data_IF_228647057047
#
_entry.id   IF_228647057047
#
_cell.length_a   1.000
_cell.length_b   1.000
_cell.length_c   1.000
_cell.angle_alpha   90.00
_cell.angle_beta   90.00
_cell.angle_gamma   90.00
#
_symmetry.space_group_name_H-M   'P 1'
#
loop_
_entity.id
_entity.type
_entity.pdbx_description
1 polymer ?
#
# COMPACT_ATOMS: atom_id res chain seq x y z
N UNK A 1 12.48 -1.86 8.01
CA UNK A 1 12.29 -2.89 8.88
C UNK A 1 13.92 -3.57 8.90
N UNK A 2 14.73 -3.48 7.92
CA UNK A 2 15.86 -3.89 8.04
C UNK A 2 16.24 -5.50 7.97
N UNK A 3 15.25 -6.17 7.47
CA UNK A 3 15.21 -7.79 6.97
C UNK A 3 15.32 -7.85 5.55
N UNK A 4 15.64 -9.19 5.03
CA UNK A 4 16.18 -9.41 4.34
C UNK A 4 14.75 -9.51 3.36
N UNK A 5 14.36 -8.71 2.44
CA UNK A 5 12.81 -8.73 1.80
C UNK A 5 12.48 -9.73 0.83
N UNK A 6 12.32 -10.92 1.77
CA UNK A 6 12.14 -12.57 1.52
C UNK A 6 10.87 -12.82 2.70
N UNK A 7 9.97 -13.09 2.03
CA UNK A 7 8.59 -13.94 2.90
C UNK A 7 9.34 -14.82 3.83
N UNK A 8 10.05 -15.80 4.05
CA UNK A 8 10.29 -16.18 4.87
C UNK A 8 11.12 -15.42 6.19
N UNK A 9 12.09 -14.02 5.90
CA UNK A 9 12.57 -13.25 6.93
C UNK A 9 11.20 -12.51 7.58
N UNK A 10 9.80 -11.84 6.62
CA UNK A 10 9.18 -11.44 6.96
C UNK A 10 8.49 -12.36 7.85
N UNK A 11 7.82 -13.31 7.74
CA UNK A 11 7.00 -14.40 8.15
C UNK A 11 7.80 -14.66 9.84
N UNK A 12 8.92 -14.84 9.69
CA UNK A 12 9.41 -15.16 11.54
C UNK A 12 9.69 -13.97 11.72
N UNK A 13 10.05 -13.03 11.33
CA UNK A 13 9.39 -11.32 12.43
C UNK A 13 7.92 -10.84 13.04
N UNK A 14 7.29 -11.33 11.82
CA UNK A 14 5.90 -11.40 12.20
C UNK A 14 5.33 -12.62 13.38
N UNK A 15 5.62 -13.55 13.45
CA UNK A 15 5.62 -14.75 14.11
C UNK A 15 6.33 -14.26 15.69
N UNK A 16 7.61 -13.67 15.16
CA UNK A 16 7.45 -13.22 16.79
C UNK A 16 7.26 -11.87 17.11
N UNK A 17 6.06 -11.27 16.44
CA UNK A 17 5.84 -9.41 17.04
C UNK A 17 4.23 -9.69 16.28
N UNK A 18 3.35 -11.09 16.76
CA UNK A 18 1.94 -10.87 16.45
C UNK A 18 1.41 -9.39 16.67
N UNK A 19 1.12 -8.59 17.78
CA UNK A 19 0.72 -7.45 18.13
C UNK A 19 1.20 -6.52 17.03
N UNK A 20 1.94 -6.15 16.28
CA UNK A 20 2.54 -5.50 15.22
C UNK A 20 2.00 -6.37 14.11
N UNK A 21 1.85 -7.16 13.59
CA UNK A 21 0.99 -8.13 12.73
C UNK A 21 0.00 -7.28 12.65
N UNK A 22 -0.79 -7.97 13.71
CA UNK A 22 -1.78 -7.52 13.85
C UNK A 22 -2.58 -5.69 13.83
N UNK A 23 -1.38 -4.97 13.96
CA UNK A 23 -2.12 -3.79 13.72
C UNK A 23 -2.02 -3.06 12.73
N UNK A 24 -1.07 -3.42 12.06
CA UNK A 24 -0.66 -3.30 10.39
C UNK A 24 -1.49 -3.72 9.64
N UNK A 25 -1.91 -5.04 9.76
CA UNK A 25 -3.00 -5.66 8.91
C UNK A 25 -4.42 -4.84 9.10
N UNK A 26 -4.93 -4.55 10.66
CA UNK A 26 -5.96 -3.68 10.76
C UNK A 26 -6.30 -2.05 10.07
N UNK A 27 -5.09 -1.25 10.21
CA UNK A 27 -4.59 -0.60 9.68
C UNK A 27 -4.78 -0.49 8.04
N UNK A 28 -3.96 -1.58 7.44
CA UNK A 28 -4.84 -1.45 6.08
C UNK A 28 -5.76 -1.84 5.44
N UNK A 29 -6.31 -2.98 6.33
CA UNK A 29 -7.86 -2.97 6.19
C UNK A 29 -8.82 -1.98 5.89
N UNK A 30 -8.30 -1.07 6.42
CA UNK A 30 -8.84 0.48 6.40
C UNK A 30 -10.46 0.29 7.17
N UNK A 31 -10.58 -0.59 8.40
CA UNK A 31 -12.26 -0.44 8.85
C UNK A 31 -11.75 -0.03 10.26
N UNK A 32 -10.45 0.44 10.43
CA UNK A 32 -10.38 1.29 12.22
C UNK A 32 -11.08 2.26 11.99
N UNK A 33 -11.78 2.70 13.59
CA UNK A 33 -12.53 4.30 13.50
C UNK A 33 -11.31 5.02 13.97
N UNK A 34 -11.39 6.50 13.15
CA UNK A 34 -10.35 7.06 13.49
C UNK A 34 -9.25 7.24 14.26
N UNK A 35 -10.01 7.30 15.68
CA UNK A 35 -8.79 7.19 16.90
C UNK A 35 -7.74 6.05 16.80
N UNK A 36 -8.01 4.63 16.76
CA UNK A 36 -7.64 3.69 16.28
C UNK A 36 -6.88 4.14 15.38
N UNK A 37 -7.14 4.42 14.28
CA UNK A 37 -6.15 4.21 12.62
C UNK A 37 -5.01 5.51 13.07
N UNK A 38 -5.57 6.98 13.33
CA UNK A 38 -4.36 7.42 13.98
C UNK A 38 -3.30 7.17 14.55
N UNK A 39 -3.72 6.41 15.78
CA UNK A 39 -2.82 5.78 16.66
C UNK A 39 -1.90 4.37 16.17
N UNK A 40 -2.22 3.73 14.97
CA UNK A 40 -1.96 3.18 14.40
C UNK A 40 -0.46 3.44 13.23
N UNK A 41 -1.22 4.42 12.40
CA UNK A 41 -0.46 5.09 11.27
C UNK A 41 1.03 5.87 12.62
N UNK A 42 0.76 6.81 13.85
CA UNK A 42 1.85 7.03 14.27
C UNK A 42 2.99 5.86 15.28
N UNK A 43 2.12 4.30 15.57
CA UNK A 43 3.28 3.86 15.87
C UNK A 43 3.73 3.15 14.70
N UNK A 44 3.46 2.94 13.32
CA UNK A 44 3.46 2.38 12.08
C UNK A 44 4.73 3.15 12.02
N UNK A 45 4.63 4.64 11.36
CA UNK A 45 5.97 5.85 11.08
C UNK A 45 6.91 6.03 11.87
N UNK A 46 6.33 5.97 13.59
CA UNK A 46 7.38 6.22 14.79
C UNK A 46 8.52 5.02 14.91
N UNK A 47 7.66 3.70 14.20
CA UNK A 47 8.54 2.63 14.09
C UNK A 47 9.39 2.48 13.01
N UNK A 48 9.02 3.13 12.01
CA UNK A 48 10.19 3.03 10.49
C UNK A 48 11.43 3.96 10.95
N UNK A 49 11.00 5.11 11.69
CA UNK A 49 11.50 6.12 12.47
C UNK A 49 12.90 5.38 12.97
N UNK A 50 13.02 4.50 13.56
CA UNK A 50 13.80 3.51 14.52
C UNK A 50 14.18 2.34 13.68
N UNK A 51 14.98 2.16 12.19
CA UNK A 51 15.46 1.36 12.00
C UNK A 51 16.80 1.15 12.41
N UNK A 52 17.40 -0.03 12.69
CA UNK A 52 18.25 -0.13 13.43
C UNK A 52 20.14 0.21 12.73
N UNK A 53 19.94 0.73 11.99
CA UNK A 53 21.20 1.52 11.15
C UNK A 53 22.48 2.13 12.48
N UNK A 54 21.37 2.65 13.36
CA UNK A 54 22.25 3.34 14.17
C UNK A 54 22.32 3.42 15.63
N UNK A 55 21.91 1.55 15.58
CA UNK A 55 22.34 1.16 16.85
C UNK A 55 23.94 0.65 17.42
N UNK A 56 24.48 1.38 18.08
CA UNK A 56 25.65 0.37 18.11
C UNK A 56 25.54 -0.49 19.25
N UNK A 57 26.05 -1.65 19.21
CA UNK A 57 25.86 -3.00 20.09
C UNK A 57 26.15 -2.47 21.60
N UNK A 58 25.10 -2.37 22.19
CA UNK A 58 24.71 -1.88 23.60
C UNK A 58 25.06 -3.29 24.25
N UNK A 59 25.34 -4.06 24.95
CA UNK A 59 25.12 -5.70 25.65
C UNK A 59 23.73 -6.32 25.92
N UNK A 60 23.91 -7.53 25.78
CA UNK A 60 22.93 -8.83 25.35
C UNK A 60 21.53 -8.22 26.42
N UNK A 61 22.31 -7.97 27.60
CA UNK A 61 21.04 -7.87 28.78
C UNK A 61 20.32 -6.13 28.42
N UNK A 62 20.62 -5.35 28.01
CA UNK A 62 20.05 -3.92 27.58
C UNK A 62 19.09 -4.04 26.54
N UNK A 63 19.37 -4.97 25.54
CA UNK A 63 18.31 -5.16 24.47
C UNK A 63 17.23 -5.82 24.52
N UNK A 64 16.94 -7.19 25.15
CA UNK A 64 15.78 -7.29 25.89
C UNK A 64 14.83 -6.56 26.61
N UNK A 65 15.40 -5.79 27.55
CA UNK A 65 14.51 -4.99 27.89
C UNK A 65 13.95 -3.67 27.52
N UNK A 66 15.33 -3.32 26.43
CA UNK A 66 14.72 -2.07 25.28
C UNK A 66 13.57 -2.76 24.19
N UNK A 67 13.65 -4.27 23.35
CA UNK A 67 12.72 -4.66 22.88
C UNK A 67 11.38 -5.07 23.77
N UNK A 68 11.47 -5.30 24.67
CA UNK A 68 10.27 -5.35 25.41
C UNK A 68 9.43 -3.84 25.62
N UNK A 69 10.00 -2.98 25.68
CA UNK A 69 9.80 -1.59 26.03
C UNK A 69 9.30 -1.15 24.37
N UNK A 70 9.80 -1.36 23.66
CA UNK A 70 9.01 -1.19 22.37
C UNK A 70 7.90 -2.18 21.73
N UNK A 71 7.55 -2.78 22.57
CA UNK A 71 6.26 -4.24 22.01
C UNK A 71 5.08 -3.55 23.07
N UNK A 72 5.58 -3.05 23.95
CA UNK A 72 4.16 -2.35 25.14
C UNK A 72 3.06 -1.69 24.22
N UNK A 73 3.73 -0.82 23.60
CA UNK A 73 2.57 0.17 22.85
C UNK A 73 1.78 -0.69 21.48
N UNK A 74 2.15 -1.31 20.97
CA UNK A 74 2.37 -2.32 19.62
C UNK A 74 0.47 -3.07 20.55
N UNK A 75 1.38 -3.96 21.42
CA UNK A 75 0.49 -4.87 22.73
C UNK A 75 -0.71 -4.05 22.93
N UNK A 76 -0.87 -2.78 23.57
CA UNK A 76 -1.95 -2.30 23.72
C UNK A 76 -2.45 -1.63 22.62
N UNK A 77 -1.98 -1.64 21.65
CA UNK A 77 -2.91 -0.99 20.82
C UNK A 77 -3.46 -2.20 19.67
N UNK A 78 -3.00 -3.55 20.07
CA UNK A 78 -3.88 -4.67 19.67
C UNK A 78 -4.49 -4.94 20.68
N UNK A 79 -4.86 -5.11 21.72
CA UNK A 79 -5.97 -5.16 22.60
C UNK A 79 -6.99 -4.23 22.52
N UNK A 80 -7.15 -3.21 22.38
CA UNK A 80 -7.51 -1.82 21.91
C UNK A 80 -8.09 -2.01 20.29
N UNK A 81 -7.58 -2.12 19.85
CA UNK A 81 -8.41 -3.14 18.78
C UNK A 81 -9.11 -4.25 18.41
N UNK A 82 -8.61 -5.35 19.53
CA UNK A 82 -9.58 -6.17 19.71
C UNK A 82 -10.35 -6.33 20.21
N UNK A 83 -10.84 -4.78 21.61
CA UNK A 83 -12.03 -4.64 22.25
C UNK A 83 -12.80 -4.05 21.00
N UNK A 84 -12.42 -3.34 20.54
CA UNK A 84 -13.49 -2.45 19.29
C UNK A 84 -14.21 -3.54 18.33
N UNK A 85 -13.13 -4.47 17.94
CA UNK A 85 -13.58 -5.85 16.94
C UNK A 85 -14.76 -6.57 17.48
N UNK A 86 -14.59 -6.80 19.02
CA UNK A 86 -15.67 -7.23 20.15
C UNK A 86 -16.53 -6.38 19.96
N UNK A 87 -16.65 -5.16 19.57
CA UNK A 87 -17.83 -4.19 20.71
C UNK A 87 -18.95 -4.36 19.43
N UNK A 88 -20.28 -4.59 19.93
CA UNK A 88 -21.48 -4.14 18.94
C UNK A 88 -21.06 -2.94 17.84
N UNK A 89 -20.20 -2.30 18.00
CA UNK A 89 -20.07 -1.01 17.19
C UNK A 89 -19.35 -1.23 16.53
N UNK A 90 -18.25 -1.85 16.28
CA UNK A 90 -17.23 -2.36 15.19
C UNK A 90 -18.31 -3.26 13.61
N UNK A 91 -18.81 -3.99 13.87
CA UNK A 91 -19.65 -4.29 13.01
C UNK A 91 -21.04 -4.69 12.52
N UNK A 92 -20.85 -3.17 12.20
CA UNK A 92 -21.93 -2.71 11.32
C UNK A 92 -21.75 -2.25 9.54
N UNK A 93 -21.95 -3.52 9.09
CA UNK A 93 -21.78 -3.60 7.63
C UNK A 93 -22.63 -2.33 7.19
N UNK A 94 -21.59 -1.24 6.71
CA UNK A 94 -22.18 -0.51 6.01
C UNK A 94 -21.63 1.07 6.61
N UNK A 95 -21.32 0.49 7.32
CA UNK A 95 -20.69 2.11 8.61
C UNK A 95 -19.77 2.32 7.74
N UNK A 96 -19.99 3.96 7.23
CA UNK A 96 -18.97 4.87 6.72
C UNK A 96 -17.69 5.08 7.68
N UNK A 97 -16.54 5.45 7.11
CA UNK A 97 -15.70 5.52 7.88
C UNK A 97 -14.45 6.97 6.57
N UNK A 98 -13.79 7.59 7.56
CA UNK A 98 -13.08 9.12 7.03
C UNK A 98 -12.42 7.72 5.98
N UNK A 99 -11.80 7.27 6.04
CA UNK A 99 -10.64 6.36 5.24
C UNK A 99 -11.38 5.59 4.28
N UNK A 100 -12.40 5.01 4.61
CA UNK A 100 -13.00 3.80 3.48
C UNK A 100 -13.99 4.62 3.10
N UNK A 101 -15.09 5.56 3.29
CA UNK A 101 -15.83 6.37 2.54
C UNK A 101 -15.54 7.73 1.71
N UNK A 102 -15.29 8.33 3.11
CA UNK A 102 -14.80 10.18 3.06
C UNK A 102 -14.12 10.46 1.94
N UNK A 103 -12.95 9.35 2.07
CA UNK A 103 -11.37 10.19 1.05
C UNK A 103 -11.51 9.19 0.03
N UNK A 104 -12.38 8.31 -0.45
CA UNK A 104 -12.77 7.52 -2.09
C UNK A 104 -13.64 8.73 -2.51
N UNK A 105 -14.34 9.19 -1.36
CA UNK A 105 -15.71 9.69 -2.35
C UNK A 105 -15.03 11.33 -2.66
N UNK A 106 -14.51 11.66 -1.95
CA UNK A 106 -13.59 12.89 -1.66
C UNK A 106 -12.76 12.66 -3.23
N UNK A 107 -12.00 12.22 -3.95
CA UNK A 107 -11.35 11.70 -4.72
C UNK A 107 -11.93 11.88 -6.12
N UNK A 108 -13.26 10.66 -6.55
CA UNK A 108 -14.29 10.60 -6.99
C UNK A 108 -14.70 11.70 -7.54
N UNK A 109 -15.02 12.21 -6.49
CA UNK A 109 -15.45 13.93 -6.56
C UNK A 109 -14.24 14.87 -7.30
N UNK A 110 -13.65 14.75 -7.28
CA UNK A 110 -12.19 15.51 -8.37
C UNK A 110 -12.20 15.19 -9.46
N UNK A 111 -12.66 13.97 -9.56
CA UNK A 111 -12.25 13.28 -10.86
C UNK A 111 -13.44 13.54 -11.52
N UNK A 112 -15.15 13.45 -10.95
CA UNK A 112 -15.91 13.97 -11.71
C UNK A 112 -16.35 15.22 -11.99
N UNK A 113 -15.07 16.59 -10.92
CA UNK A 113 -16.09 17.60 -11.32
C UNK A 113 -16.51 18.59 -10.58
N UNK A 114 -16.95 17.03 -9.37
CA UNK A 114 -17.97 17.54 -8.34
C UNK A 114 -17.78 18.53 -7.01
N UNK A 115 -18.43 19.71 -6.86
CA UNK A 115 -17.66 20.69 -6.14
C UNK A 115 -18.74 20.11 -4.62
N UNK A 116 -18.07 20.78 -3.37
CA UNK A 116 -18.44 20.40 -1.81
C UNK A 116 -20.02 21.21 -1.72
N UNK A 117 -20.30 21.90 -2.53
CA UNK A 117 -21.97 21.89 -2.51
C UNK A 117 -22.81 21.00 -3.14
N UNK A 118 -22.62 20.67 -4.40
CA UNK A 118 -23.17 19.71 -5.40
C UNK A 118 -22.85 18.49 -4.00
N UNK A 119 -21.87 17.65 -3.46
CA UNK A 119 -21.62 16.98 -2.45
C UNK A 119 -23.25 16.69 -1.48
N UNK A 120 -23.21 18.14 -0.45
CA UNK A 120 -23.94 18.51 0.30
C UNK A 120 -25.18 17.94 -0.36
N UNK A 121 -25.53 18.35 -1.40
CA UNK A 121 -27.15 18.49 -1.56
C UNK A 121 -27.37 16.95 -2.02
N UNK A 122 -26.37 16.15 -2.09
CA UNK A 122 -26.68 14.45 -2.24
C UNK A 122 -27.11 13.62 -1.20
N UNK A 123 -28.17 13.03 -1.53
CA UNK A 123 -28.71 11.79 -0.33
C UNK A 123 -27.72 10.70 -0.42
N UNK A 124 -27.54 10.26 0.93
CA UNK A 124 -26.79 9.05 1.67
C UNK A 124 -26.83 8.33 0.66
N UNK A 125 -28.41 7.84 0.13
CA UNK A 125 -28.35 6.82 -1.16
C UNK A 125 -27.36 7.11 -2.20
N UNK A 126 -27.39 8.51 -2.94
CA UNK A 126 -26.56 8.60 -4.11
C UNK A 126 -25.32 8.84 -3.32
N UNK A 127 -24.87 8.66 -2.82
CA UNK A 127 -23.34 8.92 -1.95
C UNK A 127 -23.32 7.64 -2.36
N UNK A 128 -23.06 6.81 -1.33
CA UNK A 128 -23.48 5.17 -1.34
C UNK A 128 -23.40 4.46 -3.03
N UNK A 129 -24.47 4.99 -3.87
CA UNK A 129 -24.54 4.66 -5.16
C UNK A 129 -23.07 5.54 -6.23
N UNK A 130 -22.51 6.59 -5.64
CA UNK A 130 -21.16 7.04 -6.26
C UNK A 130 -20.12 5.82 -6.04
N UNK A 131 -20.10 5.59 -4.59
CA UNK A 131 -19.07 4.27 -4.46
C UNK A 131 -18.93 2.82 -5.02
N UNK A 132 -20.28 2.80 -5.19
CA UNK A 132 -20.54 0.96 -5.45
C UNK A 132 -19.92 0.58 -6.42
N UNK A 133 -19.45 1.69 -7.48
CA UNK A 133 -18.58 0.96 -8.88
C UNK A 133 -17.08 0.90 -8.13
N UNK A 134 -16.63 1.91 -7.37
CA UNK A 134 -15.17 1.58 -6.91
C UNK A 134 -15.07 -0.05 -5.90
N UNK A 135 -15.92 -0.55 -5.67
CA UNK A 135 -16.28 -1.25 -4.96
C UNK A 135 -16.49 -2.82 -5.88
N UNK A 136 -17.18 -2.84 -7.03
CA UNK A 136 -16.44 -3.68 -7.99
C UNK A 136 -15.74 -3.99 -8.70
N UNK A 137 -14.65 -3.42 -8.08
CA UNK A 137 -12.92 -3.65 -8.77
C UNK A 137 -12.28 -4.61 -7.78
N UNK A 138 -12.58 -5.89 -7.87
CA UNK A 138 -11.94 -6.81 -7.37
C UNK A 138 -9.89 -6.56 -6.81
N UNK A 139 -9.74 -6.94 -5.64
CA UNK A 139 -8.28 -6.46 -5.60
C UNK A 139 -7.28 -7.62 -6.26
N UNK A 140 -7.87 -8.69 -6.71
CA UNK A 140 -7.34 -9.77 -8.08
C UNK A 140 -6.87 -8.93 -9.10
N UNK A 141 -8.43 -8.11 -9.85
CA UNK A 141 -8.34 -7.42 -10.91
C UNK A 141 -7.59 -6.24 -10.71
N UNK A 142 -7.70 -5.65 -9.67
CA UNK A 142 -7.19 -4.00 -9.46
C UNK A 142 -5.30 -4.53 -10.03
N UNK A 143 -4.61 -5.23 -9.47
CA UNK A 143 -3.58 -5.73 -9.55
C UNK A 143 -2.93 -5.88 -11.01
N UNK A 144 -3.94 -6.66 -11.77
CA UNK A 144 -4.05 -7.18 -13.19
C UNK A 144 -3.93 -6.00 -13.89
N UNK A 145 -4.81 -5.03 -13.86
CA UNK A 145 -4.98 -3.86 -14.52
C UNK A 145 -4.14 -2.70 -14.33
N UNK A 146 -3.64 -2.85 -13.55
CA UNK A 146 -2.59 -1.48 -13.25
C UNK A 146 -1.07 -2.27 -13.38
N UNK A 147 -0.74 -3.46 -14.12
CA UNK A 147 0.25 -4.32 -14.67
C UNK A 147 -0.26 -4.12 -16.13
N UNK A 148 -1.33 -3.83 -16.21
CA UNK A 148 -1.96 -3.97 -18.09
C UNK A 148 -1.50 -2.55 -18.09
N UNK A 149 -1.65 -1.19 -17.38
CA UNK A 149 -1.90 0.25 -17.40
C UNK A 149 -0.30 0.68 -17.22
N UNK A 150 0.32 -0.18 -16.47
CA UNK A 150 1.93 0.06 -16.73
C UNK A 150 2.59 -0.37 -17.87
N UNK A 151 2.63 -2.19 -18.54
CA UNK A 151 3.39 -2.52 -18.83
C UNK A 151 2.60 -1.41 -21.12
N UNK A 152 1.07 -1.01 -21.17
CA UNK A 152 0.66 -0.12 -21.96
C UNK A 152 1.50 0.83 -22.12
N UNK A 153 1.92 1.99 -21.21
CA UNK A 153 2.95 3.18 -21.07
C UNK A 153 4.17 2.65 -21.76
N UNK A 154 4.78 1.59 -21.32
CA UNK A 154 5.82 1.36 -21.75
C UNK A 154 6.42 0.49 -23.38
N UNK A 155 5.40 -0.27 -23.78
CA UNK A 155 4.69 -0.80 -24.93
C UNK A 155 4.93 0.19 -25.77
N UNK A 156 3.43 1.58 -25.69
CA UNK A 156 3.88 2.82 -26.61
C UNK A 156 4.98 3.23 -26.82
N UNK A 157 5.59 4.17 -25.54
CA UNK A 157 6.79 4.24 -25.56
C UNK A 157 8.16 3.76 -26.45
N UNK A 158 8.23 2.44 -26.65
CA UNK A 158 8.86 1.40 -27.44
C UNK A 158 8.65 1.52 -28.73
N UNK A 159 7.34 1.38 -29.30
CA UNK A 159 6.85 1.26 -30.39
C UNK A 159 6.74 2.59 -31.09
N UNK A 160 6.51 3.24 -30.63
CA UNK A 160 7.02 4.91 -30.44
C UNK A 160 8.38 5.11 -31.21
N UNK A 161 9.36 5.36 -30.35
CA UNK A 161 10.68 4.70 -30.59
C UNK A 161 11.22 3.76 -31.61
N UNK A 162 11.13 2.65 -31.91
CA UNK A 162 11.06 1.95 -32.57
C UNK A 162 10.48 2.69 -34.09
N UNK A 163 9.77 2.94 -34.16
CA UNK A 163 8.44 3.75 -35.28
C UNK A 163 9.41 4.79 -35.98
N UNK A 164 9.88 5.82 -34.85
CA UNK A 164 10.65 7.23 -35.11
C UNK A 164 11.90 6.69 -35.33
N UNK A 165 12.24 5.47 -34.93
CA UNK A 165 13.77 5.26 -35.73
C UNK A 165 13.99 4.06 -36.58
N UNK A 166 13.12 3.55 -37.24
CA UNK A 166 12.39 2.96 -38.51
C UNK A 166 13.36 3.22 -39.98
N UNK A 167 14.10 2.67 -40.68
CA UNK A 167 14.95 3.03 -41.45
C UNK A 167 16.52 4.69 -41.05
N UNK A 168 16.22 4.70 -40.06
CA UNK A 168 17.36 5.56 -40.07
C UNK A 168 18.71 4.51 -39.90
N UNK A 169 18.72 3.25 -40.07
CA UNK A 169 19.79 2.99 -40.69
C UNK A 169 20.04 1.95 -41.51
N UNK A 170 19.23 2.07 -42.64
CA UNK A 170 18.82 1.83 -43.75
C UNK A 170 20.42 1.73 -44.52
N UNK A 171 20.87 2.62 -44.74
CA UNK A 171 22.29 2.89 -45.69
C UNK A 171 23.36 2.64 -44.84
N UNK A 172 23.13 0.98 -44.42
CA UNK A 172 24.85 0.25 -43.91
C UNK A 172 25.00 -0.31 -44.73
N UNK A 173 26.97 0.03 -45.09
CA UNK A 173 27.35 -0.90 -45.67
C UNK A 173 28.23 -2.15 -45.61
N UNK A 174 27.81 -2.35 -44.44
CA UNK A 174 28.01 -4.09 -43.83
C UNK A 174 27.02 -4.64 -42.76
N UNK A 175 26.26 -5.02 -42.70
CA UNK A 175 25.83 -6.05 -41.85
C UNK A 175 26.25 -6.36 -40.63
N UNK A 176 25.22 -5.96 -39.49
CA UNK A 176 26.11 -6.28 -38.36
C UNK A 176 25.89 -7.61 -37.62
N UNK A 177 27.14 -8.17 -37.18
CA UNK A 177 27.36 -9.67 -36.74
C UNK A 177 26.38 -10.42 -36.03
N UNK A 178 26.20 -9.84 -34.60
CA UNK A 178 25.11 -9.46 -34.19
C UNK A 178 23.92 -8.52 -33.66
N UNK A 179 22.75 -8.82 -32.83
CA UNK A 179 21.82 -8.02 -32.25
C UNK A 179 21.66 -8.59 -31.17
N UNK A 180 21.50 -8.04 -29.87
CA UNK A 180 21.20 -8.24 -28.49
C UNK A 180 19.97 -7.86 -28.10
N UNK A 181 19.12 -8.70 -27.85
CA UNK A 181 17.74 -7.74 -26.98
C UNK A 181 18.23 -8.41 -25.63
N UNK A 182 17.78 -7.20 -24.62
CA UNK A 182 17.51 -7.64 -23.71
C UNK A 182 16.14 -7.39 -22.84
N UNK A 183 15.39 -8.55 -22.32
CA UNK A 183 14.05 -8.01 -21.68
C UNK A 183 14.95 -7.52 -19.94
N UNK A 184 14.23 -6.28 -19.46
CA UNK A 184 14.50 -5.89 -17.83
C UNK A 184 12.88 -5.92 -17.41
N UNK A 185 13.23 -7.07 -16.88
CA UNK A 185 11.81 -6.81 -15.68
C UNK A 185 11.94 -5.78 -14.47
N UNK A 186 11.16 -4.81 -14.51
CA UNK A 186 11.72 -3.65 -13.70
C UNK A 186 10.76 -4.18 -12.25
N UNK A 187 9.94 -4.88 -12.30
CA UNK A 187 9.06 -5.58 -11.28
C UNK A 187 10.17 -5.80 -10.14
N UNK A 188 11.66 -6.33 -10.62
CA UNK A 188 12.66 -6.79 -9.46
C UNK A 188 13.26 -5.84 -9.19
N UNK A 189 13.43 -4.92 -9.74
CA UNK A 189 14.48 -3.51 -9.11
C UNK A 189 13.95 -2.80 -8.09
N UNK A 190 12.45 -2.85 -7.96
CA UNK A 190 11.90 -1.73 -6.95
C UNK A 190 11.96 -2.47 -5.68
N UNK A 191 13.24 -2.10 -4.86
CA UNK A 191 13.14 -2.74 -3.80
C UNK A 191 12.82 -1.20 -2.98
#
# INVERSE_FOLDING_TARGET
WGLEGSLPALRDYFTTRPAEALVRQALYEGRLPEYLASRARALVEGGMALSPLTALPRGEQGAQSEEGARRVPWDTLADMIWTWRHSPVATQPGTHTVHGSAWRLFRLAQHLGLSGGELRALSLPDLEALLAPLDELPTTLRGALWQCAYEHHYRDELINALANNHGRWAARAQRPQAQIVFCIDDREEGI
#
